data_IF_550492990376
#
_entry.id   IF_550492990376
#
_cell.length_a   1.000
_cell.length_b   1.000
_cell.length_c   1.000
_cell.angle_alpha   90.00
_cell.angle_beta   90.00
_cell.angle_gamma   90.00
#
_symmetry.space_group_name_H-M   'P 1'
#
loop_
_entity.id
_entity.type
_entity.pdbx_description
1 polymer ?
#
# COMPACT_ATOMS: atom_id res chain seq x y z
N UNK A 1 7.88 -24.92 6.23
CA UNK A 1 7.92 -23.71 5.85
C UNK A 1 6.58 -23.35 5.58
N UNK A 2 5.96 -24.21 4.38
CA UNK A 2 4.22 -23.69 3.92
C UNK A 2 3.27 -23.76 4.64
N UNK A 3 3.35 -24.20 6.02
CA UNK A 3 2.76 -23.61 7.20
C UNK A 3 3.25 -22.28 7.42
N UNK A 4 4.51 -22.14 7.60
CA UNK A 4 4.44 -20.47 8.53
C UNK A 4 4.50 -19.45 7.49
N UNK A 5 4.56 -19.90 6.18
CA UNK A 5 3.78 -18.96 5.06
C UNK A 5 2.56 -18.63 5.34
N UNK A 6 1.15 -19.72 5.79
CA UNK A 6 0.33 -19.40 5.91
C UNK A 6 -0.28 -18.60 7.13
N UNK A 7 0.50 -18.85 7.86
CA UNK A 7 0.44 -18.09 9.18
C UNK A 7 0.85 -17.17 9.61
N UNK A 8 1.73 -16.33 8.78
CA UNK A 8 2.47 -14.96 9.05
C UNK A 8 2.16 -14.23 7.89
N UNK A 9 1.94 -12.40 8.09
CA UNK A 9 2.17 -11.75 6.74
C UNK A 9 3.53 -11.76 6.19
N UNK A 10 3.61 -11.57 4.55
CA UNK A 10 4.54 -11.86 3.79
C UNK A 10 5.84 -11.04 4.30
N UNK A 11 5.58 -10.03 4.82
CA UNK A 11 6.89 -9.21 5.20
C UNK A 11 7.09 -9.98 6.84
N UNK A 12 6.42 -10.04 7.24
CA UNK A 12 7.17 -11.46 8.64
C UNK A 12 7.44 -12.61 8.20
N UNK A 13 6.94 -13.33 7.60
CA UNK A 13 7.72 -14.67 6.93
C UNK A 13 8.93 -14.55 6.76
N UNK A 14 9.11 -13.15 5.33
CA UNK A 14 10.56 -13.08 4.49
C UNK A 14 11.41 -12.96 5.33
N UNK A 15 11.28 -11.57 6.59
CA UNK A 15 12.43 -11.22 7.30
C UNK A 15 12.38 -12.44 8.27
N UNK A 16 11.84 -12.89 9.03
CA UNK A 16 11.99 -14.37 10.09
C UNK A 16 12.92 -15.11 8.81
N UNK A 17 12.83 -14.95 7.61
CA UNK A 17 13.65 -16.07 6.46
C UNK A 17 14.68 -15.85 6.09
N UNK A 18 15.08 -14.30 6.53
CA UNK A 18 16.70 -13.60 6.25
C UNK A 18 17.13 -13.86 7.27
N UNK A 19 16.99 -14.19 8.62
CA UNK A 19 18.03 -14.58 9.83
C UNK A 19 18.24 -16.30 9.42
N UNK A 20 17.97 -17.10 8.96
CA UNK A 20 17.71 -18.48 8.41
C UNK A 20 18.63 -18.53 7.33
N UNK A 21 17.74 -17.88 5.89
CA UNK A 21 18.80 -17.82 4.62
C UNK A 21 18.72 -16.24 4.07
N UNK A 22 20.43 -15.88 5.04
CA UNK A 22 20.47 -14.45 4.53
C UNK A 22 20.59 -14.14 3.02
N UNK A 23 20.87 -14.77 2.41
CA UNK A 23 20.91 -14.81 0.40
C UNK A 23 19.94 -14.86 0.02
N UNK A 24 18.64 -15.74 0.72
CA UNK A 24 17.29 -15.50 -0.06
C UNK A 24 16.19 -14.41 0.12
N UNK A 25 16.49 -14.31 1.68
CA UNK A 25 15.40 -13.41 2.19
C UNK A 25 15.94 -12.08 1.75
N UNK A 26 17.37 -11.71 1.79
CA UNK A 26 17.81 -10.23 0.90
C UNK A 26 17.28 -10.28 -0.14
N UNK A 27 17.57 -11.48 -0.99
CA UNK A 27 16.87 -10.93 -2.75
C UNK A 27 15.46 -10.88 -2.63
N UNK A 28 14.44 -11.89 -1.62
CA UNK A 28 13.45 -11.58 -1.92
C UNK A 28 12.90 -10.12 -1.40
N UNK A 29 13.43 -9.66 -0.32
CA UNK A 29 13.06 -8.33 0.19
C UNK A 29 13.78 -7.39 -0.37
N UNK A 30 14.49 -7.35 -1.15
CA UNK A 30 14.96 -6.44 -2.30
C UNK A 30 14.12 -6.34 -3.44
N UNK A 31 13.11 -7.71 -3.80
CA UNK A 31 12.38 -7.33 -5.09
C UNK A 31 10.68 -7.00 -4.51
N UNK A 32 10.21 -7.66 -3.06
CA UNK A 32 9.13 -7.03 -2.99
C UNK A 32 8.84 -5.66 -2.33
N UNK A 33 10.26 -5.15 -1.52
CA UNK A 33 10.92 -3.42 -1.03
C UNK A 33 9.90 -2.29 -1.99
N UNK A 34 10.61 -2.59 -3.37
CA UNK A 34 9.98 -1.75 -4.62
C UNK A 34 8.79 -1.97 -4.99
N UNK A 35 8.50 -3.23 -5.20
CA UNK A 35 7.14 -3.70 -5.23
C UNK A 35 6.16 -2.81 -4.56
N UNK A 36 5.92 -3.43 -3.48
CA UNK A 36 4.86 -2.61 -2.34
C UNK A 36 5.21 -0.60 -2.61
N UNK A 37 5.77 -0.41 -2.01
CA UNK A 37 6.08 1.48 -2.73
C UNK A 37 6.01 1.77 -3.61
N UNK A 38 6.70 1.39 -5.00
CA UNK A 38 5.84 1.61 -6.31
C UNK A 38 4.11 1.63 -6.53
N UNK A 39 3.75 0.30 -6.37
CA UNK A 39 2.07 0.14 -5.80
C UNK A 39 1.83 1.40 -5.39
N UNK A 40 1.64 1.08 -3.60
CA UNK A 40 1.76 2.47 -3.08
C UNK A 40 1.58 3.56 -3.59
N UNK A 41 2.86 4.19 -3.97
CA UNK A 41 2.68 5.40 -4.90
C UNK A 41 2.01 5.12 -5.86
N UNK A 42 2.02 4.47 -6.97
CA UNK A 42 0.61 4.44 -8.02
C UNK A 42 -0.38 4.79 -7.95
N UNK A 43 -1.18 3.68 -6.44
CA UNK A 43 -2.28 4.08 -5.95
C UNK A 43 -2.83 5.57 -5.38
N UNK A 44 -1.19 6.18 -4.55
CA UNK A 44 -1.69 7.67 -4.31
C UNK A 44 -1.57 8.53 -5.76
N UNK A 45 -0.80 8.57 -6.76
CA UNK A 45 -0.98 9.01 -7.49
C UNK A 45 -2.01 9.15 -8.72
N UNK A 46 -2.91 7.76 -8.84
CA UNK A 46 -3.84 7.55 -9.17
C UNK A 46 -5.21 8.23 -8.55
N UNK A 47 -5.02 8.73 -7.29
CA UNK A 47 -6.18 8.92 -6.12
C UNK A 47 -6.24 10.60 -6.65
N UNK A 48 -4.73 11.02 -6.75
CA UNK A 48 -4.75 12.02 -6.72
C UNK A 48 -5.10 12.46 -7.63
N UNK A 49 -5.27 12.14 -8.92
CA UNK A 49 -4.90 12.14 -10.16
C UNK A 49 -7.06 12.20 -10.59
N UNK A 50 -7.39 11.05 -9.92
CA UNK A 50 -9.01 10.61 -9.67
C UNK A 50 -9.61 12.24 -8.57
N UNK A 51 -8.52 12.62 -7.62
CA UNK A 51 -9.41 13.99 -6.85
C UNK A 51 -9.58 15.05 -8.03
N UNK A 52 -8.15 15.30 -8.41
CA UNK A 52 -8.38 16.57 -9.17
C UNK A 52 -9.07 16.74 -10.51
N UNK A 53 -9.11 15.44 -10.90
CA UNK A 53 -10.39 14.65 -12.18
C UNK A 53 -12.14 15.24 -11.56
N UNK A 54 -12.46 14.58 -10.48
CA UNK A 54 -13.37 15.11 -9.98
C UNK A 54 -14.31 16.20 -9.11
N UNK A 55 -13.21 16.49 -8.67
CA UNK A 55 -13.63 18.39 -8.08
C UNK A 55 -12.49 19.30 -8.55
N UNK A 56 -12.86 20.02 -9.69
CA UNK A 56 -12.63 21.35 -9.78
C UNK A 56 -11.47 22.09 -8.99
N UNK A 57 -11.53 22.43 -7.64
CA UNK A 57 -10.91 23.31 -7.30
C UNK A 57 -10.89 23.61 -5.72
N UNK A 58 -11.26 22.99 -4.70
CA UNK A 58 -11.17 23.38 -3.43
C UNK A 58 -11.31 22.11 -2.43
N UNK A 59 -10.28 21.44 -2.63
CA UNK A 59 -9.51 20.14 -1.22
C UNK A 59 -8.51 20.19 -1.20
N UNK A 60 -8.25 20.36 0.10
CA UNK A 60 -7.23 19.61 0.94
C UNK A 60 -6.55 18.60 0.84
N UNK A 61 -5.42 18.42 -0.43
CA UNK A 61 -5.24 17.18 -1.34
C UNK A 61 -4.34 16.18 -0.12
N UNK A 62 -4.06 16.68 0.91
CA UNK A 62 -3.29 15.84 1.88
C UNK A 62 -4.04 15.27 2.56
N UNK A 63 -5.40 15.72 3.62
CA UNK A 63 -6.47 14.62 3.84
C UNK A 63 -7.00 14.04 3.12
N UNK A 64 -7.24 14.27 1.76
CA UNK A 64 -8.02 12.92 0.90
C UNK A 64 -6.89 11.96 0.34
N UNK A 65 -5.72 12.56 0.42
CA UNK A 65 -4.66 11.27 -0.08
C UNK A 65 -4.47 10.38 0.93
N UNK A 66 -4.52 10.98 2.19
CA UNK A 66 -4.56 9.85 3.74
C UNK A 66 -5.43 9.24 3.95
N UNK A 67 -6.72 9.68 3.07
CA UNK A 67 -7.47 8.67 3.51
C UNK A 67 -7.81 7.62 2.44
N UNK A 68 -7.56 7.96 1.12
CA UNK A 68 -7.47 7.42 -0.17
C UNK A 68 -6.47 5.95 0.48
N UNK A 69 -5.24 6.56 1.01
CA UNK A 69 -4.21 5.62 0.85
C UNK A 69 -4.06 4.62 2.25
N UNK A 70 -4.63 5.14 3.37
CA UNK A 70 -5.58 4.55 4.50
C UNK A 70 -6.38 3.56 4.02
N UNK A 71 -6.44 2.44 4.77
CA UNK A 71 -7.09 0.82 4.67
C UNK A 71 -8.71 1.06 4.93
N UNK A 72 -9.23 2.49 5.27
CA UNK A 72 -10.16 2.89 5.25
C UNK A 72 -11.23 3.15 3.75
N UNK A 73 -11.99 1.81 3.62
CA UNK A 73 -12.84 2.35 2.45
C UNK A 73 -13.52 3.56 2.46
N UNK A 74 -13.29 4.52 1.91
CA UNK A 74 -13.90 5.59 2.05
C UNK A 74 -15.53 5.36 1.17
N UNK A 75 -16.74 5.63 2.09
CA UNK A 75 -17.94 5.65 2.30
C UNK A 75 -18.04 6.94 1.03
N UNK A 76 -18.70 6.46 -0.07
CA UNK A 76 -18.95 7.08 -1.19
C UNK A 76 -20.32 7.81 -0.66
N UNK A 77 -21.11 7.38 0.35
CA UNK A 77 -22.63 7.86 -0.13
C UNK A 77 -23.00 8.88 0.77
N UNK A 78 -21.77 10.02 1.27
CA UNK A 78 -22.21 11.14 2.03
C UNK A 78 -21.55 12.39 1.68
N UNK A 79 -21.90 12.63 0.29
CA UNK A 79 -22.19 14.08 -0.45
C UNK A 79 -22.88 14.78 -1.56
N UNK A 80 -24.26 14.00 -0.90
CA UNK A 80 -25.13 15.10 -1.66
C UNK A 80 -25.66 15.32 -0.79
N UNK A 81 -25.90 16.73 -0.43
CA UNK A 81 -26.58 17.88 0.00
C UNK A 81 -25.72 18.95 -0.09
#
# INVERSE_FOLDING_TARGET
MRLQFQLKTLAVFWIGLEKEYPLLGKRTLAILLPFATSYLCEIGFSAVASIKTKYRSQLDIGNELRVAISKCNPDLTKSAA
#
